data_IF_257117528424
#
_entry.id   IF_257117528424
#
_cell.length_a   1.000
_cell.length_b   1.000
_cell.length_c   1.000
_cell.angle_alpha   90.00
_cell.angle_beta   90.00
_cell.angle_gamma   90.00
#
_symmetry.space_group_name_H-M   'P 1'
#
loop_
_entity.id
_entity.type
_entity.pdbx_description
1 polymer ?
#
# COMPACT_ATOMS: atom_id res chain seq x y z
N UNK A 1 1.68 -21.74 -57.47
CA UNK A 1 1.62 -20.51 -58.20
C UNK A 1 0.87 -19.59 -57.66
N UNK A 2 0.76 -18.51 -57.36
CA UNK A 2 -0.18 -17.34 -57.47
C UNK A 2 -0.46 -16.23 -58.12
N UNK A 3 -1.18 -15.88 -58.70
CA UNK A 3 -1.50 -14.92 -59.93
C UNK A 3 -1.37 -13.70 -59.03
N UNK A 4 0.04 -12.71 -59.77
CA UNK A 4 0.36 -11.84 -58.78
C UNK A 4 0.45 -10.21 -60.04
N UNK A 5 -0.10 -9.82 -59.75
CA UNK A 5 0.14 -8.03 -60.28
C UNK A 5 1.35 -7.69 -60.64
N UNK A 6 2.19 -6.71 -61.64
CA UNK A 6 2.84 -6.41 -61.78
C UNK A 6 2.24 -4.98 -61.57
N UNK A 7 3.66 -4.22 -60.15
CA UNK A 7 3.07 -3.25 -59.48
C UNK A 7 3.86 -2.05 -60.29
N UNK A 8 4.75 -2.13 -61.22
CA UNK A 8 5.67 -0.89 -62.18
C UNK A 8 5.11 -0.51 -63.51
N UNK A 9 4.69 -1.46 -64.22
CA UNK A 9 4.72 -1.53 -65.52
C UNK A 9 3.29 -2.13 -66.20
N UNK A 10 2.19 -1.80 -65.19
CA UNK A 10 1.08 -2.23 -65.14
C UNK A 10 0.67 -3.48 -66.45
N UNK A 11 1.98 -4.23 -66.35
CA UNK A 11 1.84 -5.52 -67.21
C UNK A 11 1.36 -6.45 -66.65
N UNK A 12 0.79 -7.61 -67.85
CA UNK A 12 -0.34 -8.74 -67.62
C UNK A 12 -0.22 -9.44 -65.88
N UNK A 13 -1.20 -9.85 -64.70
CA UNK A 13 -0.71 -10.23 -63.95
C UNK A 13 0.06 -12.03 -64.01
N UNK A 14 1.24 -11.64 -63.52
CA UNK A 14 1.77 -13.48 -63.87
C UNK A 14 1.90 -14.77 -62.99
N UNK A 15 1.72 -15.84 -62.79
CA UNK A 15 1.87 -16.99 -62.05
C UNK A 15 3.24 -16.96 -61.38
N UNK A 16 3.34 -16.24 -60.10
CA UNK A 16 4.91 -16.97 -59.24
C UNK A 16 4.48 -17.83 -58.10
N UNK A 17 5.67 -18.25 -58.08
CA UNK A 17 5.88 -19.06 -56.99
C UNK A 17 6.19 -18.86 -55.69
N UNK A 18 5.44 -18.58 -54.22
CA UNK A 18 5.75 -18.23 -53.45
C UNK A 18 5.77 -19.40 -52.18
N UNK A 19 6.81 -19.47 -51.59
CA UNK A 19 7.10 -19.83 -50.46
C UNK A 19 6.22 -19.85 -49.31
N UNK A 20 5.81 -21.24 -48.73
CA UNK A 20 5.09 -21.06 -47.83
C UNK A 20 5.54 -21.79 -46.19
N UNK A 21 5.08 -21.43 -45.24
CA UNK A 21 5.73 -21.66 -43.90
C UNK A 21 5.06 -22.81 -43.54
N UNK A 22 5.44 -24.47 -42.99
CA UNK A 22 4.64 -25.27 -42.56
C UNK A 22 4.86 -24.98 -41.12
N UNK A 23 4.05 -24.94 -40.47
CA UNK A 23 4.09 -24.71 -39.08
C UNK A 23 3.23 -25.90 -38.70
N UNK A 24 4.18 -26.71 -37.19
CA UNK A 24 3.38 -28.30 -36.39
C UNK A 24 2.72 -27.81 -35.11
N UNK A 25 1.85 -28.19 -34.77
CA UNK A 25 1.65 -28.17 -33.02
C UNK A 25 1.93 -29.63 -32.74
N UNK A 26 2.96 -29.52 -31.81
CA UNK A 26 3.71 -30.78 -31.48
C UNK A 26 4.02 -30.74 -29.67
N UNK A 27 2.73 -31.85 -29.55
CA UNK A 27 2.78 -31.94 -27.79
C UNK A 27 4.26 -32.34 -27.59
N UNK A 28 4.03 -31.93 -26.05
CA UNK A 28 5.33 -32.21 -25.48
C UNK A 28 5.92 -34.04 -25.26
N UNK A 29 4.25 -34.79 -25.16
CA UNK A 29 5.15 -36.17 -25.44
C UNK A 29 5.46 -36.70 -26.82
N UNK A 30 5.59 -35.86 -27.53
CA UNK A 30 6.04 -36.36 -29.03
C UNK A 30 7.83 -35.69 -28.95
N UNK A 31 8.32 -36.09 -29.25
CA UNK A 31 10.04 -35.86 -30.11
C UNK A 31 9.80 -34.44 -30.91
N UNK A 32 10.92 -33.37 -30.79
CA UNK A 32 10.66 -32.23 -31.28
C UNK A 32 11.46 -32.17 -32.70
N UNK A 33 11.93 -33.63 -32.53
CA UNK A 33 13.27 -33.59 -33.88
C UNK A 33 13.79 -32.58 -34.67
N UNK A 34 13.66 -32.42 -35.72
CA UNK A 34 14.80 -31.02 -36.03
C UNK A 34 13.56 -29.52 -35.93
N UNK A 35 12.58 -29.55 -35.18
CA UNK A 35 11.45 -28.42 -35.07
C UNK A 35 12.49 -27.64 -34.39
N UNK A 36 12.48 -25.99 -34.32
CA UNK A 36 12.20 -25.32 -33.28
C UNK A 36 10.99 -24.77 -32.57
N UNK A 37 10.97 -24.92 -31.64
CA UNK A 37 9.84 -25.03 -31.03
C UNK A 37 9.44 -24.06 -29.82
N UNK A 38 8.40 -23.11 -29.90
CA UNK A 38 7.84 -22.07 -28.47
C UNK A 38 6.64 -22.76 -27.87
N UNK A 39 7.06 -22.65 -26.64
CA UNK A 39 5.80 -22.95 -25.98
C UNK A 39 4.50 -22.26 -26.02
N UNK A 40 3.34 -22.91 -26.34
CA UNK A 40 2.37 -22.10 -27.17
C UNK A 40 0.88 -22.26 -25.72
N UNK A 41 0.60 -23.27 -25.66
CA UNK A 41 -0.25 -23.50 -24.66
C UNK A 41 -0.29 -24.46 -23.97
N UNK A 42 -0.25 -24.44 -22.52
CA UNK A 42 -0.39 -25.66 -21.32
C UNK A 42 -1.87 -25.93 -21.31
N UNK A 43 -2.18 -27.44 -21.69
CA UNK A 43 -3.86 -27.97 -20.76
C UNK A 43 -3.38 -28.71 -19.61
N UNK A 44 -4.90 -28.63 -19.16
CA UNK A 44 -5.05 -29.66 -17.91
C UNK A 44 -6.38 -30.31 -18.00
N UNK A 45 -6.31 -31.34 -16.93
CA UNK A 45 -7.37 -32.09 -17.55
C UNK A 45 -8.96 -31.94 -16.37
N UNK A 46 -9.84 -31.55 -16.92
CA UNK A 46 -10.78 -30.56 -15.89
C UNK A 46 -11.28 -32.28 -15.48
N UNK A 47 -12.42 -32.30 -14.25
CA UNK A 47 -12.89 -33.23 -13.49
C UNK A 47 -14.25 -33.93 -14.45
N UNK A 48 -14.83 -33.19 -15.37
CA UNK A 48 -15.74 -33.92 -16.22
C UNK A 48 -15.09 -34.56 -17.29
N UNK A 49 -13.41 -34.59 -17.31
CA UNK A 49 -12.75 -35.41 -18.74
C UNK A 49 -12.38 -34.39 -19.86
N UNK A 50 -12.72 -33.02 -19.65
CA UNK A 50 -12.32 -32.40 -20.88
C UNK A 50 -10.83 -31.94 -20.81
N UNK A 51 -10.05 -30.66 -21.30
CA UNK A 51 -9.20 -30.12 -21.57
C UNK A 51 -9.61 -28.62 -21.22
N UNK A 52 -9.14 -28.07 -20.28
CA UNK A 52 -8.94 -26.68 -20.35
C UNK A 52 -7.46 -25.80 -20.46
N UNK A 53 -7.38 -24.87 -20.77
CA UNK A 53 -6.17 -24.14 -20.52
C UNK A 53 -5.80 -24.15 -19.57
N UNK A 54 -4.16 -24.25 -18.66
CA UNK A 54 -3.95 -23.71 -17.88
C UNK A 54 -3.53 -22.66 -17.34
N UNK A 55 -4.56 -21.81 -16.09
CA UNK A 55 -4.55 -20.42 -16.58
C UNK A 55 -3.08 -20.14 -15.82
N UNK A 56 -2.12 -20.75 -15.10
CA UNK A 56 -0.95 -20.36 -15.14
C UNK A 56 0.14 -20.45 -16.00
N UNK A 57 -0.47 -20.74 -16.74
CA UNK A 57 0.91 -20.41 -18.17
C UNK A 57 0.93 -19.48 -18.92
N UNK A 58 1.84 -19.15 -19.08
CA UNK A 58 2.44 -17.83 -19.62
C UNK A 58 3.33 -18.07 -20.82
N UNK A 59 2.92 -17.68 -22.13
CA UNK A 59 3.34 -17.90 -22.88
C UNK A 59 4.56 -17.15 -23.98
N UNK A 60 5.91 -17.43 -23.91
CA UNK A 60 6.76 -16.14 -24.22
C UNK A 60 6.34 -15.47 -25.55
N UNK A 61 6.43 -14.31 -25.16
CA UNK A 61 5.77 -13.41 -26.11
C UNK A 61 6.36 -12.19 -26.48
N UNK A 62 6.34 -11.68 -27.85
CA UNK A 62 7.13 -10.20 -27.99
C UNK A 62 6.45 -8.89 -27.44
N UNK A 63 4.68 -8.87 -27.25
CA UNK A 63 4.35 -8.07 -26.82
C UNK A 63 3.63 -8.68 -25.67
N UNK A 64 3.13 -7.70 -24.75
CA UNK A 64 2.33 -7.74 -23.69
C UNK A 64 1.12 -8.82 -23.76
N UNK A 65 0.22 -8.01 -24.71
CA UNK A 65 -1.05 -8.47 -25.38
C UNK A 65 -1.11 -10.33 -25.83
N UNK A 66 0.00 -10.27 -26.27
CA UNK A 66 0.64 -11.68 -26.47
C UNK A 66 0.33 -12.90 -25.36
N UNK A 67 0.38 -12.22 -24.12
CA UNK A 67 -0.06 -13.03 -22.69
C UNK A 67 -0.99 -12.20 -22.01
N UNK A 68 -1.99 -12.87 -22.34
CA UNK A 68 -2.61 -11.96 -21.34
C UNK A 68 -3.26 -12.17 -19.99
N UNK A 69 -2.54 -13.58 -19.56
CA UNK A 69 -2.19 -13.71 -18.32
C UNK A 69 -0.91 -12.40 -17.45
N UNK A 70 0.18 -12.14 -18.05
CA UNK A 70 0.81 -10.90 -17.86
C UNK A 70 -0.42 -9.47 -17.97
N UNK A 71 -1.02 -9.31 -18.89
CA UNK A 71 -2.19 -8.24 -18.68
C UNK A 71 -2.26 -8.09 -17.34
N UNK A 72 -3.37 -9.46 -17.21
CA UNK A 72 -4.32 -9.13 -16.10
C UNK A 72 -3.40 -8.81 -14.54
N UNK A 73 -2.21 -9.44 -14.59
CA UNK A 73 -1.20 -9.56 -13.44
C UNK A 73 -0.75 -7.81 -13.19
N UNK A 74 -0.44 -7.12 -14.55
CA UNK A 74 -0.20 -5.73 -14.51
C UNK A 74 -0.98 -4.87 -14.03
N UNK A 75 -2.56 -5.11 -14.83
CA UNK A 75 -3.91 -4.16 -14.48
C UNK A 75 -3.68 -4.40 -13.19
N UNK A 76 -3.58 -5.60 -11.89
CA UNK A 76 -3.75 -5.46 -10.57
C UNK A 76 -3.17 -5.19 -9.88
N UNK A 77 -2.09 -4.99 -10.33
CA UNK A 77 -0.63 -4.41 -9.86
C UNK A 77 -0.94 -3.19 -10.32
N UNK A 78 -1.27 -2.47 -11.16
CA UNK A 78 -1.90 -0.99 -11.04
C UNK A 78 -2.48 -0.37 -10.45
N UNK A 79 -3.66 -1.47 -10.01
CA UNK A 79 -4.81 -0.78 -9.25
C UNK A 79 -4.33 -1.14 -7.87
N UNK A 80 -4.08 -1.87 -7.47
CA UNK A 80 -2.96 -1.99 -6.25
C UNK A 80 -2.18 -1.04 -5.88
N UNK A 81 -1.33 -0.49 -6.69
CA UNK A 81 -0.72 0.75 -6.64
C UNK A 81 -1.26 1.89 -6.15
N UNK A 82 -2.57 2.32 -7.55
CA UNK A 82 -2.84 3.73 -7.30
C UNK A 82 -3.67 3.55 -5.88
N UNK A 83 -4.74 2.53 -5.71
CA UNK A 83 -4.85 2.58 -4.05
C UNK A 83 -4.02 2.90 -3.09
N UNK A 84 -3.29 2.62 -3.23
CA UNK A 84 -1.39 2.89 -2.45
C UNK A 84 -1.30 4.12 -2.55
N UNK A 85 -1.37 4.39 -3.49
CA UNK A 85 -1.16 6.47 -3.60
C UNK A 85 -2.21 7.00 -3.54
N UNK A 86 -3.36 6.64 -3.03
CA UNK A 86 -4.78 7.18 -2.10
C UNK A 86 -4.46 7.58 -0.68
N UNK A 87 -4.12 5.58 -0.45
CA UNK A 87 -4.07 6.24 1.26
C UNK A 87 -3.03 6.98 1.52
N UNK A 88 -1.69 6.67 0.81
CA UNK A 88 -0.75 7.45 1.19
C UNK A 88 -0.95 8.96 1.36
N UNK A 89 -1.71 9.82 -0.17
CA UNK A 89 -2.29 11.07 0.37
C UNK A 89 -2.86 11.59 1.07
N UNK A 90 -3.70 10.47 1.36
CA UNK A 90 -5.05 10.88 2.24
C UNK A 90 -4.30 11.05 3.74
N UNK A 91 -2.65 10.42 4.10
CA UNK A 91 -2.32 10.82 5.47
C UNK A 91 -1.38 12.17 5.44
N UNK A 92 -1.30 12.50 4.86
CA UNK A 92 -0.75 14.01 4.27
C UNK A 92 -1.91 14.74 4.50
N UNK A 93 -1.54 15.64 5.65
CA UNK A 93 -3.27 16.80 5.88
C UNK A 93 -2.59 17.76 4.51
N UNK A 94 -3.40 18.69 4.31
CA UNK A 94 -3.89 19.68 3.75
C UNK A 94 -4.25 20.91 4.30
N UNK A 95 -3.38 21.59 4.96
CA UNK A 95 -4.02 22.85 5.92
C UNK A 95 -4.57 24.14 4.64
N UNK A 96 -3.85 24.05 3.50
CA UNK A 96 -4.61 25.28 2.93
C UNK A 96 -4.43 25.00 1.54
N UNK A 97 -5.29 25.19 0.59
CA UNK A 97 -5.48 24.87 -1.04
C UNK A 97 -3.76 24.88 -1.92
N UNK A 98 -3.84 23.54 -1.46
CA UNK A 98 -2.55 23.08 -2.54
C UNK A 98 -1.26 23.04 -2.39
N UNK A 99 -1.31 23.05 -0.91
CA UNK A 99 0.57 23.30 -0.44
C UNK A 99 0.27 22.04 0.16
N UNK A 100 0.77 20.51 -0.12
CA UNK A 100 1.49 19.71 0.98
C UNK A 100 2.67 20.37 1.93
N UNK A 101 2.42 20.28 2.87
CA UNK A 101 3.23 20.55 4.17
C UNK A 101 4.06 19.27 4.48
N UNK A 102 5.29 19.18 4.58
CA UNK A 102 6.15 18.03 4.86
C UNK A 102 7.09 17.90 5.89
N UNK A 103 6.71 16.95 7.12
CA UNK A 103 7.55 16.85 8.24
C UNK A 103 8.62 16.35 8.48
N UNK A 104 9.86 16.63 9.22
CA UNK A 104 10.46 15.94 9.61
C UNK A 104 10.50 14.38 9.47
N UNK A 105 9.05 14.10 10.11
CA UNK A 105 8.51 12.30 10.75
C UNK A 105 8.26 11.65 9.23
N UNK A 106 7.82 12.36 8.06
CA UNK A 106 7.00 11.76 7.07
C UNK A 106 7.87 11.48 5.79
N UNK A 107 9.25 11.70 6.33
CA UNK A 107 9.91 11.39 4.86
C UNK A 107 10.18 10.24 4.49
N UNK A 108 10.03 9.05 5.30
CA UNK A 108 9.54 8.08 4.97
C UNK A 108 8.48 7.68 4.04
N UNK A 109 7.14 7.99 4.45
CA UNK A 109 5.74 8.01 3.82
C UNK A 109 6.05 9.25 2.24
N UNK A 110 7.01 10.20 2.63
CA UNK A 110 6.88 11.04 0.96
C UNK A 110 7.32 9.65 0.42
N UNK A 111 9.21 9.44 0.50
CA UNK A 111 9.56 8.65 -0.38
C UNK A 111 8.96 7.30 -1.14
N UNK A 112 8.21 6.37 -0.11
CA UNK A 112 7.16 5.56 -0.56
C UNK A 112 6.80 6.21 -1.81
N UNK A 113 5.60 7.47 -1.33
CA UNK A 113 4.17 8.20 -2.43
C UNK A 113 4.85 8.27 -3.58
N UNK A 114 6.13 9.15 -3.28
CA UNK A 114 7.35 9.31 -4.80
C UNK A 114 7.81 8.10 -5.83
N UNK A 115 7.79 6.50 -4.78
CA UNK A 115 8.46 5.23 -5.75
C UNK A 115 7.45 4.74 -6.13
N UNK A 116 5.99 4.52 -5.00
CA UNK A 116 4.80 4.37 -5.43
C UNK A 116 4.12 5.21 -7.07
N UNK A 117 3.83 6.50 -7.10
CA UNK A 117 3.54 7.10 -7.72
C UNK A 117 4.48 7.16 -8.75
N UNK A 118 5.90 7.23 -9.35
CA UNK A 118 6.89 7.17 -10.11
C UNK A 118 6.51 6.04 -10.86
N UNK A 119 5.97 5.11 -10.08
CA UNK A 119 6.42 2.92 -10.68
C UNK A 119 4.91 3.24 -11.44
N UNK A 120 3.55 3.34 -10.91
CA UNK A 120 2.60 3.64 -11.18
C UNK A 120 2.09 4.15 -12.61
N UNK A 121 2.93 5.67 -12.53
CA UNK A 121 2.82 6.07 -14.05
C UNK A 121 3.24 5.76 -15.04
N UNK A 122 4.91 4.82 -15.00
CA UNK A 122 5.87 4.27 -15.35
C UNK A 122 4.56 2.99 -16.60
N UNK A 123 4.09 2.49 -15.12
CA UNK A 123 2.91 0.79 -15.51
C UNK A 123 1.90 1.18 -15.98
N UNK A 124 1.59 2.40 -16.08
CA UNK A 124 0.25 3.18 -16.32
C UNK A 124 0.80 3.32 -18.32
N UNK A 125 1.70 3.16 -18.50
CA UNK A 125 2.52 3.24 -20.05
C UNK A 125 2.17 1.76 -20.71
N UNK A 126 2.82 0.94 -20.06
CA UNK A 126 2.39 -0.67 -21.10
C UNK A 126 0.73 -1.04 -20.81
N UNK A 127 0.08 -0.54 -19.71
CA UNK A 127 -1.63 -1.13 -19.96
C UNK A 127 -1.77 -0.03 -21.11
N UNK A 128 -1.35 1.10 -21.50
CA UNK A 128 -1.92 2.12 -22.70
C UNK A 128 -1.28 1.48 -23.90
N UNK A 129 -0.25 0.81 -23.57
CA UNK A 129 0.54 0.54 -25.10
C UNK A 129 1.36 -1.23 -24.84
N UNK A 130 0.03 -1.96 -24.79
CA UNK A 130 0.36 -3.39 -24.40
C UNK A 130 0.96 -4.22 -25.87
N UNK A 131 1.87 -3.65 -26.95
CA UNK A 131 2.03 -3.82 -27.96
C UNK A 131 3.31 -4.17 -27.68
N UNK A 132 4.30 -3.16 -26.60
CA UNK A 132 5.21 -3.71 -26.05
C UNK A 132 5.90 -4.75 -25.19
N UNK A 133 7.02 -4.78 -25.81
CA UNK A 133 7.90 -5.97 -25.04
C UNK A 133 7.84 -6.65 -23.90
N UNK A 134 8.05 -7.88 -23.26
CA UNK A 134 7.61 -7.79 -21.91
C UNK A 134 8.90 -7.71 -21.54
N UNK A 135 10.12 -7.68 -21.60
CA UNK A 135 11.35 -7.14 -21.36
C UNK A 135 11.09 -6.09 -20.33
N UNK A 136 10.56 -4.90 -21.25
CA UNK A 136 10.58 -3.90 -20.93
C UNK A 136 9.74 -3.54 -19.70
N UNK A 137 8.63 -3.85 -19.66
CA UNK A 137 7.89 -4.15 -18.37
C UNK A 137 8.47 -4.83 -17.04
N UNK A 138 9.19 -5.80 -17.54
CA UNK A 138 9.89 -6.47 -16.34
C UNK A 138 11.40 -5.24 -15.67
N UNK A 139 11.75 -4.60 -16.53
CA UNK A 139 12.67 -3.96 -16.35
C UNK A 139 12.52 -2.85 -15.22
N UNK A 140 10.60 -2.15 -15.57
CA UNK A 140 10.22 -1.71 -14.60
C UNK A 140 9.41 -2.18 -13.69
N UNK A 141 9.08 -2.96 -13.20
CA UNK A 141 8.49 -4.03 -12.41
C UNK A 141 10.00 -4.22 -11.26
N UNK A 142 11.19 -4.34 -11.58
CA UNK A 142 12.69 -4.49 -10.98
C UNK A 142 13.12 -2.84 -10.38
N UNK A 143 12.46 -1.77 -11.46
CA UNK A 143 12.84 -0.46 -10.32
C UNK A 143 12.06 -0.50 -9.49
N UNK A 144 10.78 -1.27 -9.25
CA UNK A 144 9.82 -0.91 -8.27
C UNK A 144 9.89 -2.11 -6.92
N UNK A 145 10.54 -3.23 -7.19
CA UNK A 145 10.49 -3.54 -5.96
C UNK A 145 12.14 -2.96 -5.56
N UNK A 146 12.86 -2.77 -6.21
CA UNK A 146 14.02 -1.81 -6.01
C UNK A 146 13.92 -0.92 -4.93
N UNK A 147 13.37 -0.15 -5.18
CA UNK A 147 12.49 0.90 -4.56
C UNK A 147 12.03 0.46 -3.36
N UNK A 148 10.91 -0.50 -3.14
CA UNK A 148 10.23 -0.79 -2.30
C UNK A 148 11.75 -1.25 -1.32
N UNK A 149 12.75 -2.15 -1.28
CA UNK A 149 13.44 -3.12 -0.63
C UNK A 149 14.05 -1.94 0.46
N UNK A 150 13.81 -0.36 0.16
CA UNK A 150 14.25 0.38 1.32
C UNK A 150 13.47 0.02 2.74
N UNK A 151 11.95 -0.62 2.24
CA UNK A 151 11.58 -0.63 3.64
C UNK A 151 10.87 -1.57 3.99
N UNK A 152 11.87 -3.18 3.51
CA UNK A 152 12.01 -4.33 4.52
C UNK A 152 12.93 -5.17 4.44
N UNK A 153 13.39 -5.68 5.67
CA UNK A 153 14.20 -7.27 5.29
C UNK A 153 14.43 -8.33 5.13
N UNK A 154 13.17 -8.21 4.54
CA UNK A 154 13.05 -10.08 4.06
C UNK A 154 13.39 -10.02 3.22
N UNK A 155 13.48 -9.23 1.80
CA UNK A 155 14.06 -9.55 0.51
C UNK A 155 15.38 -8.58 0.70
N UNK A 156 15.99 -8.82 -0.30
CA UNK A 156 17.71 -8.50 -0.44
C UNK A 156 17.62 -8.17 -2.26
N UNK A 157 18.83 -7.38 -3.06
CA UNK A 157 18.80 -7.18 -4.13
C UNK A 157 18.97 -8.44 -5.13
N UNK A 158 19.46 -9.77 -4.38
CA UNK A 158 19.56 -11.20 -4.86
C UNK A 158 18.18 -11.72 -4.31
N UNK A 159 17.52 -11.58 -3.75
CA UNK A 159 16.11 -11.89 -3.71
C UNK A 159 15.10 -11.71 -4.88
N UNK A 160 15.70 -10.89 -5.90
CA UNK A 160 14.34 -10.26 -7.12
C UNK A 160 15.62 -11.16 -8.21
N UNK A 161 14.39 -11.71 -8.88
CA UNK A 161 14.51 -12.58 -9.45
C UNK A 161 14.97 -12.58 -11.25
N UNK A 162 15.63 -13.41 -11.88
CA UNK A 162 15.87 -12.64 -13.18
C UNK A 162 14.80 -13.21 -14.35
N UNK A 163 15.02 -11.86 -15.51
CA UNK A 163 14.19 -12.29 -16.54
C UNK A 163 14.63 -13.75 -17.35
N UNK A 164 13.62 -14.62 -17.52
CA UNK A 164 13.43 -15.88 -18.17
C UNK A 164 12.48 -15.23 -19.51
N UNK A 165 13.04 -15.10 -20.92
CA UNK A 165 11.33 -15.14 -21.99
C UNK A 165 11.35 -16.36 -21.96
N UNK A 166 12.18 -17.08 -21.79
CA UNK A 166 11.71 -18.93 -22.41
C UNK A 166 10.64 -19.74 -21.19
N UNK A 167 10.63 -19.10 -20.21
CA UNK A 167 9.85 -18.75 -19.13
C UNK A 167 9.02 -18.15 -18.09
N UNK A 168 8.50 -17.11 -18.85
CA UNK A 168 8.23 -15.94 -18.39
C UNK A 168 7.18 -16.23 -17.16
N UNK A 169 6.47 -17.11 -16.97
CA UNK A 169 5.62 -17.19 -15.94
C UNK A 169 5.82 -17.22 -14.64
N UNK A 170 7.01 -17.88 -14.20
CA UNK A 170 8.12 -17.89 -13.61
C UNK A 170 8.51 -16.59 -12.94
N UNK A 171 9.29 -15.97 -13.60
CA UNK A 171 9.96 -14.66 -13.50
C UNK A 171 8.70 -13.60 -12.86
N UNK A 172 7.88 -13.30 -13.73
CA UNK A 172 6.77 -12.40 -13.82
C UNK A 172 5.84 -13.06 -11.89
N UNK A 173 5.93 -14.13 -12.15
CA UNK A 173 4.82 -14.11 -10.91
C UNK A 173 5.47 -14.13 -9.41
N UNK A 174 7.13 -14.04 -9.46
CA UNK A 174 7.87 -14.09 -8.11
C UNK A 174 8.17 -12.70 -7.93
N UNK A 175 8.42 -11.69 -9.36
CA UNK A 175 8.65 -10.39 -8.66
C UNK A 175 7.41 -9.60 -8.22
N UNK A 176 5.81 -9.86 -8.89
CA UNK A 176 4.87 -9.41 -8.47
C UNK A 176 4.31 -9.84 -7.39
N UNK A 177 4.20 -11.27 -6.69
CA UNK A 177 4.60 -11.64 -5.08
C UNK A 177 5.43 -10.58 -4.56
N UNK A 178 6.55 -10.79 -4.92
CA UNK A 178 7.87 -9.89 -3.68
C UNK A 178 7.25 -8.10 -4.07
N UNK A 179 6.74 -7.45 -4.96
CA UNK A 179 5.95 -6.26 -5.04
C UNK A 179 4.53 -6.43 -4.26
N UNK A 180 4.19 -7.27 -4.23
CA UNK A 180 2.81 -7.30 -3.24
C UNK A 180 2.80 -7.14 -2.00
N UNK A 181 4.29 -8.05 -1.63
CA UNK A 181 4.36 -8.08 -0.13
C UNK A 181 5.13 -6.96 0.51
N UNK A 182 6.14 -6.37 -0.51
CA UNK A 182 6.72 -5.12 0.05
C UNK A 182 5.61 -4.20 0.25
N UNK A 183 4.59 -3.83 -0.92
CA UNK A 183 3.55 -2.84 -1.19
C UNK A 183 2.88 -3.16 0.60
N UNK A 184 2.17 -4.08 0.65
CA UNK A 184 1.21 -4.61 1.88
C UNK A 184 2.24 -3.96 3.21
N UNK A 185 3.70 -4.50 3.13
CA UNK A 185 4.50 -4.53 4.76
C UNK A 185 4.45 -2.90 4.85
N UNK A 186 4.34 -1.82 4.00
CA UNK A 186 4.85 -0.31 4.08
C UNK A 186 3.48 0.71 4.68
N UNK A 187 2.94 -0.14 4.91
CA UNK A 187 1.11 0.59 5.40
C UNK A 187 0.92 -0.04 6.58
N UNK A 188 1.64 -1.03 7.32
CA UNK A 188 1.73 -1.17 8.32
C UNK A 188 2.23 -0.38 9.29
N UNK A 189 1.48 1.06 9.41
CA UNK A 189 1.79 2.24 9.76
C UNK A 189 1.60 1.81 11.41
N UNK A 190 2.82 1.07 12.09
CA UNK A 190 2.41 0.90 13.54
C UNK A 190 2.19 1.83 14.02
N UNK A 191 1.25 3.48 13.88
CA UNK A 191 0.36 4.32 14.48
C UNK A 191 -0.21 4.65 13.34
N UNK A 192 -1.54 5.17 14.15
CA UNK A 192 -2.55 5.91 13.05
C UNK A 192 -2.85 7.47 14.11
N UNK A 193 -3.25 8.48 13.22
CA UNK A 193 -3.62 9.94 14.27
C UNK A 193 -5.19 9.83 14.31
N UNK A 194 -5.69 10.26 14.96
CA UNK A 194 -7.32 10.06 15.31
C UNK A 194 -7.32 11.36 15.31
N UNK A 195 -8.41 12.24 14.86
CA UNK A 195 -8.66 13.72 14.70
C UNK A 195 -9.60 13.67 16.28
N UNK A 196 -8.96 14.92 16.64
CA UNK A 196 -10.16 15.23 18.12
C UNK A 196 -10.57 16.69 17.62
N UNK A 197 -11.79 16.82 17.70
CA UNK A 197 -12.69 18.07 16.89
C UNK A 197 -12.89 18.51 18.41
N UNK A 198 -12.84 19.29 18.52
CA UNK A 198 -13.62 20.37 19.69
C UNK A 198 -15.05 20.65 19.23
N UNK A 199 -15.85 19.63 20.08
CA UNK A 199 -17.71 20.19 19.79
C UNK A 199 -18.35 20.80 20.53
N UNK A 200 -18.07 20.67 22.06
CA UNK A 200 -18.20 21.89 23.17
C UNK A 200 -17.28 22.15 23.73
N UNK A 201 -17.33 23.46 24.25
CA UNK A 201 -15.64 24.39 25.42
C UNK A 201 -15.19 23.31 25.62
N UNK A 202 -13.73 23.21 26.08
CA UNK A 202 -12.86 22.10 26.64
C UNK A 202 -12.90 20.33 26.67
N UNK A 203 -13.97 20.78 25.52
CA UNK A 203 -14.03 18.72 25.17
C UNK A 203 -14.02 18.76 23.81
N UNK A 204 -13.07 17.51 23.62
CA UNK A 204 -12.64 17.36 21.85
C UNK A 204 -12.93 15.64 22.16
N UNK A 205 -13.88 15.40 21.22
CA UNK A 205 -14.13 14.22 20.48
C UNK A 205 -13.50 13.83 19.78
N UNK A 206 -12.86 12.65 19.82
CA UNK A 206 -12.61 11.46 18.58
C UNK A 206 -13.09 10.64 18.12
N UNK A 207 -13.47 9.67 17.00
CA UNK A 207 -13.97 8.44 16.90
C UNK A 207 -13.09 6.92 16.80
N UNK A 208 -13.25 6.15 17.31
CA UNK A 208 -12.60 5.02 17.65
C UNK A 208 -12.85 4.37 16.71
N UNK A 209 -12.21 3.87 15.21
CA UNK A 209 -12.68 2.47 14.61
C UNK A 209 -12.44 1.44 14.87
N UNK A 210 -13.53 0.46 15.25
CA UNK A 210 -12.73 -0.81 15.58
C UNK A 210 -12.79 -1.70 15.18
N UNK A 211 -12.74 -1.12 13.70
CA UNK A 211 -11.75 -2.10 12.55
C UNK A 211 -10.04 -2.06 12.56
N UNK A 212 -9.84 -1.03 12.92
CA UNK A 212 -8.28 -0.76 13.46
C UNK A 212 -8.05 -0.41 14.63
N UNK A 213 -8.87 -0.67 16.01
CA UNK A 213 -8.65 -0.52 16.96
C UNK A 213 -8.94 -1.40 17.77
N UNK A 214 -7.72 -2.52 18.54
CA UNK A 214 -8.21 -3.77 19.39
C UNK A 214 -7.52 -3.58 20.80
N UNK A 215 -7.52 -4.53 21.54
CA UNK A 215 -6.98 -5.05 22.91
C UNK A 215 -5.79 -4.51 23.20
N UNK A 216 -4.78 -4.98 21.42
CA UNK A 216 -3.34 -4.78 21.65
C UNK A 216 -3.12 -3.28 21.31
N UNK A 217 -3.85 -2.66 20.92
CA UNK A 217 -3.62 -0.89 20.59
C UNK A 217 -3.11 -0.19 21.55
N UNK A 218 -2.16 0.54 21.28
CA UNK A 218 -1.78 1.47 22.56
C UNK A 218 -2.18 2.87 21.92
N UNK A 219 -2.88 3.54 22.98
CA UNK A 219 -3.15 4.54 23.04
C UNK A 219 -2.08 5.99 23.45
N UNK A 220 -1.91 6.92 22.55
CA UNK A 220 -1.07 8.02 22.97
C UNK A 220 -1.80 9.39 22.72
N UNK A 221 -2.09 9.99 24.00
CA UNK A 221 -2.22 11.42 23.60
C UNK A 221 -1.35 12.56 23.38
N UNK A 222 -0.75 12.97 22.32
CA UNK A 222 0.19 13.76 21.85
C UNK A 222 -0.37 15.32 22.44
N UNK A 223 0.22 15.97 23.61
CA UNK A 223 -0.14 17.13 24.12
C UNK A 223 1.01 18.42 23.66
N UNK A 224 0.69 19.46 23.08
CA UNK A 224 1.18 21.12 22.50
C UNK A 224 0.25 21.85 23.31
N UNK A 225 1.36 23.00 24.50
CA UNK A 225 0.81 24.01 24.90
C UNK A 225 1.68 24.96 25.10
N UNK A 226 1.62 26.62 25.15
CA UNK A 226 2.40 27.35 25.70
C UNK A 226 2.98 27.52 27.29
N UNK A 227 3.17 26.61 27.48
CA UNK A 227 3.31 26.11 29.16
C UNK A 227 5.36 25.38 29.02
N UNK A 228 5.63 25.72 30.38
CA UNK A 228 7.10 24.73 30.56
C UNK A 228 6.54 23.20 30.17
N UNK A 229 7.97 22.51 29.91
CA UNK A 229 7.85 21.22 29.67
C UNK A 229 7.42 20.46 31.07
N UNK A 230 8.06 20.99 32.48
CA UNK A 230 7.89 19.96 33.66
C UNK A 230 6.36 20.07 33.99
N UNK A 231 5.88 21.77 33.52
CA UNK A 231 5.01 21.90 34.09
C UNK A 231 3.64 21.15 33.39
N UNK A 232 3.90 20.98 32.15
CA UNK A 232 2.88 20.35 31.38
C UNK A 232 2.52 18.50 31.71
N UNK A 233 3.96 18.44 32.28
CA UNK A 233 4.06 16.56 32.47
C UNK A 233 3.38 16.78 34.16
N UNK A 234 3.29 17.33 34.53
CA UNK A 234 2.55 17.22 35.72
C UNK A 234 0.92 17.43 35.90
N UNK A 235 1.43 18.54 35.36
CA UNK A 235 -0.52 19.20 35.08
C UNK A 235 -1.37 18.31 34.37
N UNK A 236 -0.81 17.72 33.17
CA UNK A 236 -2.07 16.83 32.50
C UNK A 236 -2.26 15.52 33.37
N UNK A 237 -1.77 15.00 34.13
CA UNK A 237 -2.37 13.75 34.12
C UNK A 237 -3.37 13.81 35.32
N UNK A 238 -3.04 14.57 36.22
CA UNK A 238 -3.81 15.15 37.24
C UNK A 238 -5.42 15.85 36.71
N UNK A 239 -5.34 16.70 35.65
CA UNK A 239 -6.31 17.88 35.27
C UNK A 239 -7.27 17.46 34.00
N UNK A 240 -6.26 16.53 32.95
CA UNK A 240 -6.83 16.42 31.68
C UNK A 240 -7.72 14.87 31.95
N UNK A 241 -9.53 14.71 31.58
CA UNK A 241 -9.89 13.50 31.58
C UNK A 241 -10.35 13.47 30.37
N UNK A 242 -10.01 11.82 30.37
CA UNK A 242 -9.77 11.24 29.29
C UNK A 242 -11.29 9.97 29.36
N UNK A 243 -11.86 9.44 28.56
CA UNK A 243 -12.92 8.42 28.50
C UNK A 243 -14.07 8.36 27.49
N UNK A 244 -15.18 7.36 27.43
CA UNK A 244 -16.29 7.52 26.68
C UNK A 244 -16.79 9.10 27.38
N UNK A 245 -17.31 9.47 25.87
CA UNK A 245 -18.30 10.83 26.06
C UNK A 245 -18.92 11.54 27.65
N UNK A 246 -20.14 10.36 27.41
CA UNK A 246 -20.85 9.73 28.73
C UNK A 246 -20.00 10.34 30.23
N UNK A 247 -19.25 9.16 30.16
CA UNK A 247 -18.22 9.05 31.30
C UNK A 247 -17.07 10.21 31.81
N UNK A 248 -16.65 10.61 30.70
CA UNK A 248 -15.92 12.24 30.54
C UNK A 248 -16.97 13.06 31.73
N UNK A 249 -18.16 13.77 31.39
CA UNK A 249 -18.83 14.20 31.89
C UNK A 249 -18.99 14.43 33.36
N UNK A 250 -19.11 12.91 33.28
CA UNK A 250 -19.69 12.23 34.98
C UNK A 250 -18.20 12.33 35.57
N UNK A 251 -17.36 12.18 34.84
CA UNK A 251 -16.01 12.27 35.94
C UNK A 251 -15.55 13.77 36.36
N UNK A 252 -15.76 14.74 35.10
CA UNK A 252 -15.49 16.03 35.89
C UNK A 252 -16.68 16.54 36.92
N UNK A 253 -18.01 16.31 36.32
CA UNK A 253 -19.02 16.92 37.35
C UNK A 253 -18.90 16.67 38.90
N UNK A 254 -18.44 14.93 38.51
CA UNK A 254 -17.83 14.53 40.38
C UNK A 254 -17.05 14.73 40.86
N UNK A 255 -15.69 15.25 40.10
CA UNK A 255 -14.16 15.39 40.44
C UNK A 255 -13.63 13.75 40.52
N UNK A 256 -13.99 13.20 39.72
CA UNK A 256 -13.35 11.78 39.60
C UNK A 256 -12.29 11.41 38.48
N UNK A 257 -11.38 10.40 38.50
CA UNK A 257 -10.26 10.10 37.70
C UNK A 257 -11.04 9.57 36.99
N UNK A 258 -10.84 10.02 35.36
CA UNK A 258 -10.95 9.37 33.85
C UNK A 258 -10.03 8.42 33.63
N UNK A 259 -10.01 7.81 32.38
CA UNK A 259 -8.85 6.79 32.19
C UNK A 259 -7.27 7.69 32.34
N UNK A 260 -6.90 6.87 33.05
CA UNK A 260 -4.95 7.32 33.14
C UNK A 260 -4.78 7.27 32.31
N UNK A 261 -4.16 8.28 32.28
CA UNK A 261 -2.64 9.34 31.82
C UNK A 261 -1.47 8.84 32.09
N UNK A 262 -0.38 8.42 31.44
CA UNK A 262 1.04 8.53 32.16
C UNK A 262 2.03 9.31 30.81
N UNK A 263 2.58 10.20 31.42
CA UNK A 263 3.47 10.65 30.72
C UNK A 263 4.91 9.44 29.84
N UNK A 264 4.62 9.73 28.67
CA UNK A 264 5.74 8.31 28.23
C UNK A 264 6.67 9.09 27.48
N UNK A 265 8.20 9.50 28.21
CA UNK A 265 9.36 10.46 27.58
C UNK A 265 10.10 9.92 26.71
N UNK A 266 9.78 8.27 26.18
CA UNK A 266 9.71 7.52 24.96
C UNK A 266 8.68 7.41 24.28
N UNK A 267 8.15 7.54 22.99
CA UNK A 267 7.37 6.77 22.42
C UNK A 267 7.75 5.49 21.38
N UNK A 268 7.03 4.37 21.32
CA UNK A 268 7.57 3.82 20.30
C UNK A 268 8.36 4.34 18.67
N UNK A 269 9.00 3.85 18.04
CA UNK A 269 9.97 4.59 17.08
C UNK A 269 9.09 4.18 16.27
N UNK A 270 7.73 4.03 16.31
CA UNK A 270 6.89 4.15 14.98
C UNK A 270 6.59 5.49 15.13
N UNK A 271 6.47 5.91 16.39
CA UNK A 271 5.58 7.58 16.37
C UNK A 271 6.70 9.06 16.47
N UNK A 272 6.31 9.64 15.13
CA UNK A 272 7.23 11.01 14.79
C UNK A 272 7.38 12.07 16.16
N UNK A 273 8.54 11.87 16.98
CA UNK A 273 8.71 12.87 18.14
C UNK A 273 8.38 14.42 17.80
N UNK A 274 7.78 15.08 18.05
CA UNK A 274 7.89 16.56 17.64
C UNK A 274 8.25 17.48 18.49
N UNK A 275 8.82 18.47 18.45
CA UNK A 275 9.51 19.46 18.96
C UNK A 275 8.25 20.18 20.39
N UNK A 276 8.41 20.76 20.97
CA UNK A 276 7.67 20.78 22.02
C UNK A 276 6.23 20.35 22.48
N UNK A 277 6.03 19.15 22.06
CA UNK A 277 5.13 17.71 22.02
C UNK A 277 5.29 16.61 23.01
N UNK A 278 4.93 16.71 23.90
CA UNK A 278 4.60 15.67 24.68
C UNK A 278 3.58 14.84 24.90
N UNK A 279 4.11 13.25 25.20
CA UNK A 279 3.23 12.31 24.86
C UNK A 279 3.03 11.68 26.36
N UNK A 280 1.19 11.49 26.10
CA UNK A 280 0.77 10.61 27.51
C UNK A 280 0.30 9.33 26.71
N UNK A 281 0.89 8.05 27.10
CA UNK A 281 0.36 7.15 27.69
C UNK A 281 -1.18 6.97 28.23
N UNK A 282 -2.51 6.48 27.23
CA UNK A 282 -3.94 5.82 27.83
C UNK A 282 -3.52 4.30 28.51
N UNK A 283 -3.64 4.40 29.97
CA UNK A 283 -3.45 3.17 30.65
C UNK A 283 -4.95 2.40 29.94
N UNK A 284 -4.48 0.94 29.49
CA UNK A 284 -5.58 -0.10 28.64
C UNK A 284 -6.47 -0.87 29.56
N UNK A 285 -5.57 -1.00 30.93
CA UNK A 285 -6.45 -1.02 31.65
C UNK A 285 -7.57 -0.41 33.05
N UNK A 286 -8.61 -1.15 32.89
CA UNK A 286 -9.79 -0.65 33.45
C UNK A 286 -11.07 -0.62 32.86
N UNK A 287 -12.27 -0.58 33.83
CA UNK A 287 -13.32 -0.51 33.18
C UNK A 287 -13.87 0.95 32.19
N UNK A 288 -13.37 2.24 32.42
CA UNK A 288 -13.40 3.34 31.69
C UNK A 288 -13.02 3.23 30.80
N UNK A 289 -11.66 2.49 30.19
CA UNK A 289 -10.93 2.34 28.96
C UNK A 289 -11.66 1.17 27.92
N UNK A 290 -12.37 0.11 28.78
CA UNK A 290 -13.26 -0.88 27.95
C UNK A 290 -14.59 0.02 27.22
N UNK A 291 -14.94 0.77 28.03
CA UNK A 291 -16.32 1.26 27.94
C UNK A 291 -16.36 2.48 26.91
N UNK A 292 -14.83 3.15 26.59
CA UNK A 292 -14.75 3.85 25.17
C UNK A 292 -14.14 3.31 24.40
N UNK A 293 -13.65 2.00 24.50
CA UNK A 293 -13.55 1.26 23.50
C UNK A 293 -14.95 0.48 22.91
N UNK A 294 -15.96 0.10 23.57
CA UNK A 294 -17.23 -0.26 23.10
C UNK A 294 -17.91 1.04 22.47
N UNK A 295 -17.61 1.86 23.47
CA UNK A 295 -19.02 3.13 22.72
C UNK A 295 -17.93 3.57 21.23
N UNK A 296 -16.61 3.02 20.72
CA UNK A 296 -16.14 3.73 19.39
C UNK A 296 -15.86 4.64 19.74
N UNK A 297 -15.54 5.93 20.90
CA UNK A 297 -15.17 7.16 20.84
C UNK A 297 -14.67 7.63 22.18
N UNK A 298 -14.00 8.53 21.88
CA UNK A 298 -13.27 8.95 23.04
C UNK A 298 -13.25 10.55 23.10
N UNK A 299 -13.45 10.80 24.70
CA UNK A 299 -13.93 12.05 24.44
C UNK A 299 -12.11 12.83 25.21
N UNK A 300 -12.09 14.02 25.28
CA UNK A 300 -10.77 14.51 26.16
C UNK A 300 -11.52 16.03 26.76
N UNK A 301 -11.36 15.58 27.83
CA UNK A 301 -11.60 17.03 29.22
C UNK A 301 -10.28 18.01 28.87
N UNK A 302 -10.12 18.90 28.72
CA UNK A 302 -8.65 20.16 28.77
C UNK A 302 -9.56 21.21 29.54
N UNK A 303 -9.57 21.37 30.68
CA UNK A 303 -9.69 22.64 31.15
C UNK A 303 -8.83 23.94 30.41
N UNK A 304 -9.80 24.44 31.13
CA UNK A 304 -9.29 26.13 31.02
C UNK A 304 -8.43 26.97 32.07
N UNK A 305 -7.38 27.09 31.09
CA UNK A 305 -6.04 27.64 31.16
C UNK A 305 -4.68 27.07 30.60
N UNK A 306 -4.83 26.10 29.81
CA UNK A 306 -3.57 25.85 28.93
C UNK A 306 -4.04 26.54 27.69
N UNK A 307 -3.37 27.84 27.49
CA UNK A 307 -2.78 27.82 26.08
C UNK A 307 -2.54 27.37 24.76
N UNK A 308 -2.71 27.76 23.91
CA UNK A 308 -2.63 27.38 22.70
C UNK A 308 -2.26 25.97 22.70
N UNK A 309 -3.10 25.12 22.73
CA UNK A 309 -3.32 23.59 23.09
C UNK A 309 -3.68 23.47 21.65
N UNK A 310 -3.09 22.17 21.51
CA UNK A 310 -2.96 21.47 20.75
C UNK A 310 -3.01 19.85 20.76
N UNK A 311 -4.31 19.17 20.69
CA UNK A 311 -4.58 17.76 20.69
C UNK A 311 -4.42 17.32 19.27
N UNK A 312 -3.34 15.84 19.58
CA UNK A 312 -3.64 14.42 18.49
C UNK A 312 -3.65 13.14 19.53
N UNK A 313 -4.55 12.74 19.04
CA UNK A 313 -4.69 11.04 19.47
C UNK A 313 -4.20 9.68 18.36
N UNK A 314 -3.14 9.09 19.27
CA UNK A 314 -2.19 8.70 18.34
C UNK A 314 -2.41 7.25 18.59
N UNK A 315 -2.71 6.24 17.36
CA UNK A 315 -3.16 4.69 18.41
C UNK A 315 -1.88 3.84 17.23
N UNK A 316 -1.53 3.10 18.32
CA UNK A 316 0.07 2.56 17.91
C UNK A 316 -0.98 0.52 17.62
N UNK A 317 -0.62 0.39 16.97
CA UNK A 317 -0.80 -1.13 16.76
C UNK A 317 0.93 -1.78 16.97
N UNK A 318 -0.09 -3.18 17.71
CA UNK A 318 1.48 -3.92 18.07
C UNK A 318 1.91 -4.74 17.17
#
# INVERSE_FOLDING_TARGET
MRATPDLFTESAVADVAYLKKTVRLIPDSEARGSYECLPLITLRRTVSGGFEPLPSFMAPSLAIAGAPRLQSLLEHLLDALQAKVGALHGHHREPSRNVIEFRSGDVSSFWLLHTVSTAAAALMHYVRHPGLHPERLYEALLGLAGGLLSYSRHYTLASLPAYDHAQPGACFDAIDGIIRELLDTVISSKYFSIALLEDKPSYHLGKLDSGKIDQHTTLYLAIRAAMPAIELVEVVPLRVKVGAPDDVEKCVLSAMPGVKLSHAPQVPAAIPVRPDTYYFALDNRGALYQQMLKAQSIAVYVPTGIRELQLELIAVTA
#
